data_IF_720946995977
#
_entry.id   IF_720946995977
#
_cell.length_a   1.000
_cell.length_b   1.000
_cell.length_c   1.000
_cell.angle_alpha   90.00
_cell.angle_beta   90.00
_cell.angle_gamma   90.00
#
_symmetry.space_group_name_H-M   'P 1'
#
loop_
_entity.id
_entity.type
_entity.pdbx_description
1 polymer ?
#
# COMPACT_ATOMS: atom_id res chain seq x y z
N UNK A 1 8.94 -5.53 -30.75
CA UNK A 1 7.93 -6.48 -30.15
C UNK A 1 7.29 -6.45 -29.08
N UNK A 2 6.11 -6.56 -29.10
CA UNK A 2 4.56 -6.74 -28.36
C UNK A 2 5.04 -7.58 -26.70
N UNK A 3 4.70 -6.20 -25.92
CA UNK A 3 5.11 -6.79 -24.80
C UNK A 3 4.47 -8.02 -24.19
N UNK A 4 4.43 -9.04 -23.88
CA UNK A 4 3.93 -10.30 -23.30
C UNK A 4 2.76 -9.54 -22.12
N UNK A 5 1.72 -9.80 -21.69
CA UNK A 5 0.95 -9.56 -20.42
C UNK A 5 1.73 -10.04 -19.20
N UNK A 6 2.49 -10.62 -18.80
CA UNK A 6 3.59 -10.91 -18.06
C UNK A 6 4.77 -9.75 -17.91
N UNK A 7 4.88 -9.62 -18.69
CA UNK A 7 6.09 -8.66 -18.81
C UNK A 7 5.43 -7.13 -18.82
N UNK A 8 4.43 -6.62 -19.22
CA UNK A 8 3.79 -5.35 -18.26
C UNK A 8 3.22 -5.77 -16.95
N UNK A 9 3.18 -6.66 -16.75
CA UNK A 9 2.48 -7.09 -15.17
C UNK A 9 3.64 -6.74 -14.36
N UNK A 10 5.22 -7.16 -14.53
CA UNK A 10 6.37 -7.32 -13.91
C UNK A 10 6.64 -5.95 -14.13
N UNK A 11 6.60 -4.71 -15.16
CA UNK A 11 6.77 -3.68 -15.07
C UNK A 11 5.77 -2.78 -14.25
N UNK A 12 4.48 -2.80 -14.30
CA UNK A 12 3.55 -1.99 -13.45
C UNK A 12 3.68 -2.52 -11.93
N UNK A 13 4.10 -3.92 -11.02
CA UNK A 13 4.58 -4.22 -10.13
C UNK A 13 5.52 -3.21 -9.61
N UNK A 14 6.88 -3.14 -10.17
CA UNK A 14 7.88 -2.56 -10.11
C UNK A 14 7.97 -1.04 -10.19
N UNK A 15 6.90 -0.27 -11.15
CA UNK A 15 6.86 0.92 -11.27
C UNK A 15 6.30 1.67 -9.57
N UNK A 16 5.11 0.73 -9.74
CA UNK A 16 4.57 0.51 -8.72
C UNK A 16 4.79 0.61 -6.97
N UNK A 17 5.54 -0.56 -6.66
CA UNK A 17 6.65 -0.25 -5.40
C UNK A 17 7.73 0.72 -5.45
N UNK A 18 8.28 0.52 -6.33
CA UNK A 18 8.82 2.05 -6.22
C UNK A 18 8.53 3.23 -5.92
N UNK A 19 7.17 3.69 -6.56
CA UNK A 19 6.71 4.64 -6.33
C UNK A 19 6.38 5.19 -4.72
N UNK A 20 6.40 3.67 -3.95
CA UNK A 20 6.32 4.00 -2.71
C UNK A 20 7.14 3.91 -1.83
N UNK A 21 8.35 3.08 -1.95
CA UNK A 21 9.78 3.68 -1.50
C UNK A 21 9.76 4.54 -0.34
N UNK A 22 10.50 4.40 0.73
CA UNK A 22 10.34 5.72 1.74
C UNK A 22 11.29 6.68 1.26
N UNK A 23 12.39 6.43 0.73
CA UNK A 23 13.16 7.63 0.12
C UNK A 23 12.69 8.40 -1.05
N UNK A 24 11.94 7.62 -2.20
CA UNK A 24 11.27 8.64 -3.15
C UNK A 24 10.22 9.37 -2.60
N UNK A 25 9.49 9.15 -1.34
CA UNK A 25 8.31 9.15 -1.02
C UNK A 25 9.10 10.46 -0.36
N UNK A 26 9.63 10.45 0.23
CA UNK A 26 11.07 11.70 1.13
C UNK A 26 10.94 12.90 0.22
N UNK A 27 11.92 12.39 -0.70
CA UNK A 27 12.10 12.91 -2.14
C UNK A 27 11.13 14.01 -2.82
N UNK A 28 10.43 13.19 -2.64
CA UNK A 28 8.89 13.95 -3.62
C UNK A 28 8.53 15.29 -2.78
N UNK A 29 8.39 14.44 -1.88
CA UNK A 29 7.47 15.53 -0.45
C UNK A 29 8.79 16.27 -0.13
N UNK A 30 9.55 16.66 -0.39
CA UNK A 30 11.06 17.44 0.21
C UNK A 30 11.53 18.32 -1.33
N UNK A 31 10.37 18.12 -2.39
CA UNK A 31 10.97 18.94 -3.67
C UNK A 31 10.86 20.13 -3.81
N UNK A 32 10.10 20.69 -2.96
CA UNK A 32 9.90 22.66 -2.70
C UNK A 32 9.91 22.67 -1.37
N UNK A 33 10.98 22.30 -0.65
CA UNK A 33 10.79 22.30 1.01
C UNK A 33 12.35 23.29 1.18
N UNK A 34 11.90 24.10 1.59
CA UNK A 34 12.91 25.25 2.14
C UNK A 34 12.84 26.14 3.16
N UNK A 35 13.26 25.13 4.25
CA UNK A 35 13.21 26.00 5.50
C UNK A 35 13.70 27.08 5.69
N UNK A 36 13.30 28.25 7.05
CA UNK A 36 14.07 29.47 6.79
C UNK A 36 15.22 29.16 8.45
N UNK A 37 14.78 28.84 9.78
CA UNK A 37 15.44 28.58 10.58
C UNK A 37 15.93 27.34 10.57
N UNK A 38 16.24 26.69 11.69
CA UNK A 38 16.95 25.63 12.07
C UNK A 38 15.86 24.68 11.78
N UNK A 39 16.22 23.15 10.76
CA UNK A 39 15.33 21.66 10.98
C UNK A 39 15.91 21.09 11.90
N UNK A 40 15.02 20.67 12.54
CA UNK A 40 15.58 19.34 13.44
C UNK A 40 14.27 18.43 12.92
N UNK A 41 15.18 16.95 12.92
CA UNK A 41 14.16 16.09 12.48
C UNK A 41 14.10 15.00 13.35
N UNK A 42 12.67 14.47 13.19
CA UNK A 42 12.65 13.48 14.34
C UNK A 42 11.63 12.33 13.43
N UNK A 43 12.05 11.05 13.62
CA UNK A 43 11.64 10.44 12.50
C UNK A 43 11.51 8.82 13.58
N UNK A 44 10.02 8.36 13.24
CA UNK A 44 9.33 7.03 14.25
C UNK A 44 8.53 6.31 13.12
N UNK A 45 9.33 4.85 13.58
CA UNK A 45 8.34 3.73 12.65
C UNK A 45 9.56 3.05 12.29
N UNK A 46 8.95 1.67 11.44
CA UNK A 46 9.54 0.50 10.35
C UNK A 46 10.43 1.49 9.23
N UNK A 47 10.51 2.51 8.76
CA UNK A 47 11.24 3.02 7.75
C UNK A 47 11.90 4.46 8.09
N UNK A 48 11.71 4.55 9.52
CA UNK A 48 11.86 5.45 9.93
C UNK A 48 13.46 5.99 9.70
N UNK A 49 14.66 5.21 9.93
CA UNK A 49 16.08 5.53 9.55
C UNK A 49 16.03 5.79 7.94
N UNK A 50 15.29 4.95 7.10
CA UNK A 50 15.35 5.46 5.24
C UNK A 50 14.76 6.10 5.10
N UNK A 51 13.99 6.98 5.61
CA UNK A 51 13.11 8.13 5.66
C UNK A 51 14.00 9.41 5.85
N UNK A 52 14.82 9.08 6.92
CA UNK A 52 15.55 9.89 7.24
C UNK A 52 16.81 10.32 6.75
N UNK A 53 17.25 9.09 6.41
CA UNK A 53 18.39 9.16 5.44
C UNK A 53 18.28 9.78 4.39
N UNK A 54 16.97 9.40 3.26
CA UNK A 54 16.77 10.16 2.43
C UNK A 54 16.44 11.75 2.74
N UNK A 55 15.73 12.06 4.00
CA UNK A 55 15.48 13.48 4.02
C UNK A 55 16.99 14.39 4.29
N UNK A 56 18.06 13.58 4.67
CA UNK A 56 19.55 14.38 4.97
C UNK A 56 19.95 14.91 3.73
N UNK A 57 19.63 13.42 3.00
CA UNK A 57 20.43 13.71 1.68
C UNK A 57 20.08 14.73 0.40
N UNK A 58 19.11 14.87 1.29
CA UNK A 58 18.05 15.91 -0.08
C UNK A 58 18.17 17.22 0.64
N UNK A 59 18.03 17.10 1.95
CA UNK A 59 18.30 18.87 2.46
C UNK A 59 19.62 19.07 2.82
N UNK A 60 20.84 17.96 2.58
CA UNK A 60 21.93 18.35 2.88
C UNK A 60 22.74 18.26 4.50
N UNK A 61 21.84 19.13 5.16
CA UNK A 61 21.81 19.31 6.87
C UNK A 61 20.96 19.47 7.62
N UNK A 62 20.94 18.61 8.71
CA UNK A 62 19.60 18.86 9.72
C UNK A 62 20.27 19.36 11.07
N UNK A 63 19.71 20.56 11.83
CA UNK A 63 20.43 20.96 13.14
C UNK A 63 20.82 19.98 14.23
N UNK A 64 19.86 18.75 14.30
CA UNK A 64 19.88 17.94 14.68
C UNK A 64 18.98 16.59 14.34
N UNK A 65 19.04 15.55 15.07
CA UNK A 65 17.86 14.56 14.60
C UNK A 65 18.24 13.79 15.84
N UNK A 66 16.63 12.81 15.95
CA UNK A 66 16.97 11.67 16.36
C UNK A 66 15.71 10.73 15.70
N UNK A 67 16.43 9.42 15.38
CA UNK A 67 15.04 8.40 14.73
C UNK A 67 14.90 7.55 15.46
N UNK A 68 13.85 6.61 15.29
CA UNK A 68 13.40 5.42 16.87
C UNK A 68 12.84 4.52 15.43
N UNK A 69 12.98 3.54 15.50
CA UNK A 69 13.00 2.30 14.84
C UNK A 69 12.99 0.82 15.63
N UNK A 70 13.00 -0.42 15.04
CA UNK A 70 12.58 -1.32 15.62
C UNK A 70 13.94 -1.77 15.21
N UNK A 71 14.58 -2.83 16.40
CA UNK A 71 15.76 -3.64 16.31
C UNK A 71 16.20 -3.94 15.07
N UNK A 72 17.38 -4.04 14.80
CA UNK A 72 17.97 -4.58 13.55
C UNK A 72 17.28 -3.46 12.05
N UNK A 73 17.25 -2.60 12.18
CA UNK A 73 16.64 -1.59 11.42
C UNK A 73 17.54 -0.51 10.87
N UNK A 74 18.54 0.04 11.74
CA UNK A 74 19.39 1.13 11.42
C UNK A 74 20.34 0.73 10.73
N UNK A 75 20.63 0.70 9.47
CA UNK A 75 21.78 0.40 8.42
C UNK A 75 23.04 1.12 8.64
N UNK A 76 23.25 2.76 9.14
CA UNK A 76 24.52 3.17 9.40
C UNK A 76 24.28 4.59 9.86
N UNK A 77 25.27 5.16 10.32
CA UNK A 77 24.95 6.93 10.64
C UNK A 77 24.49 7.92 9.86
N UNK A 78 23.80 8.27 9.90
CA UNK A 78 23.23 9.82 9.25
C UNK A 78 24.06 10.84 10.40
N UNK A 79 24.19 11.59 9.20
CA UNK A 79 25.09 12.57 9.45
C UNK A 79 24.03 14.00 10.39
N UNK A 80 24.29 14.21 12.26
CA UNK A 80 23.62 15.17 12.88
C UNK A 80 22.81 14.51 13.63
N UNK A 81 22.36 13.14 12.45
CA UNK A 81 20.97 12.15 13.25
C UNK A 81 21.73 11.43 14.26
N UNK A 82 20.64 11.18 15.78
CA UNK A 82 20.85 9.87 16.56
C UNK A 82 19.95 9.16 16.38
N UNK A 83 20.24 7.73 15.97
CA UNK A 83 19.69 6.43 15.73
C UNK A 83 19.45 6.00 17.02
N UNK A 84 18.04 5.42 17.42
CA UNK A 84 17.88 4.45 18.18
C UNK A 84 16.87 3.42 17.53
N UNK A 85 17.33 2.26 18.48
CA UNK A 85 16.40 1.03 18.05
C UNK A 85 15.93 0.52 19.66
N UNK A 86 14.43 0.03 19.17
CA UNK A 86 13.53 -0.15 20.17
C UNK A 86 12.61 -1.15 19.84
N UNK A 87 11.90 -1.86 21.05
CA UNK A 87 10.64 -2.77 20.83
C UNK A 87 9.38 -2.76 19.80
N UNK A 88 9.09 -3.36 18.87
CA UNK A 88 8.15 -3.66 18.08
C UNK A 88 7.24 -5.07 18.27
N UNK A 89 6.19 -5.21 18.51
CA UNK A 89 4.59 -4.44 18.22
C UNK A 89 4.83 -4.03 19.85
N UNK A 90 5.58 -4.25 20.72
CA UNK A 90 5.49 -3.84 22.25
C UNK A 90 6.33 -2.70 22.38
N UNK A 91 6.34 -1.32 22.90
CA UNK A 91 6.58 -0.73 23.54
C UNK A 91 8.08 -1.19 24.70
N UNK A 92 9.45 -0.45 24.53
CA UNK A 92 9.83 -1.12 25.62
C UNK A 92 10.90 0.43 26.12
N UNK A 93 11.91 0.06 26.90
CA UNK A 93 12.54 1.21 27.47
C UNK A 93 13.04 2.51 26.71
N UNK A 94 13.66 1.40 25.51
CA UNK A 94 14.49 2.24 24.31
C UNK A 94 13.49 2.49 23.21
N UNK A 95 11.86 2.44 23.52
CA UNK A 95 11.27 3.27 22.80
C UNK A 95 10.85 4.91 23.32
N UNK A 96 11.06 4.52 25.10
CA UNK A 96 10.50 5.61 25.96
C UNK A 96 11.71 6.63 26.48
N UNK A 97 13.14 5.98 26.17
CA UNK A 97 14.46 6.73 26.24
C UNK A 97 14.70 7.45 24.95
N UNK A 98 13.96 7.25 23.73
CA UNK A 98 14.60 7.38 22.24
C UNK A 98 13.59 8.84 22.08
N UNK A 99 12.03 8.09 22.56
CA UNK A 99 11.01 9.32 22.32
C UNK A 99 11.23 10.71 23.33
N UNK A 100 12.09 10.75 24.47
CA UNK A 100 12.27 11.67 25.58
C UNK A 100 13.83 12.28 24.66
N UNK A 101 14.72 12.08 24.18
CA UNK A 101 15.50 12.58 23.33
C UNK A 101 14.76 13.31 21.97
N UNK A 102 13.90 13.04 21.64
CA UNK A 102 12.91 13.65 20.78
C UNK A 102 12.25 14.78 20.88
N UNK A 103 11.66 14.83 22.39
CA UNK A 103 11.27 15.73 23.15
C UNK A 103 11.69 16.84 23.27
N UNK A 104 13.24 16.33 23.90
CA UNK A 104 14.47 17.24 24.19
C UNK A 104 14.88 18.35 22.93
N UNK A 105 15.07 17.12 21.45
CA UNK A 105 15.54 18.43 20.51
C UNK A 105 14.35 19.35 20.32
N UNK A 106 13.32 18.86 20.39
CA UNK A 106 12.75 19.95 20.19
C UNK A 106 11.64 21.42 21.04
N UNK A 107 12.78 21.27 22.00
CA UNK A 107 12.53 22.01 23.06
C UNK A 107 12.97 23.39 22.84
N UNK A 108 12.55 24.53 22.83
CA UNK A 108 13.01 26.46 22.85
C UNK A 108 12.86 26.38 21.60
N UNK A 109 12.77 25.84 21.01
CA UNK A 109 12.59 26.39 19.11
C UNK A 109 11.65 27.09 19.15
N UNK A 110 11.73 28.15 18.01
CA UNK A 110 11.08 29.66 17.65
C UNK A 110 10.46 29.32 16.59
N UNK A 111 9.58 30.38 15.76
CA UNK A 111 8.57 29.98 14.88
C UNK A 111 8.89 30.03 13.61
N UNK A 112 10.29 30.69 13.28
CA UNK A 112 11.11 30.36 11.94
C UNK A 112 11.74 28.99 12.33
N UNK A 113 11.28 28.03 13.39
CA UNK A 113 11.81 26.49 12.92
C UNK A 113 11.23 25.75 12.32
N UNK A 114 11.92 24.51 12.07
CA UNK A 114 10.83 23.63 11.16
C UNK A 114 11.21 22.37 11.74
N UNK A 115 10.15 21.79 12.71
CA UNK A 115 10.07 20.25 12.78
C UNK A 115 9.65 19.22 11.75
N UNK A 116 10.74 18.58 11.04
CA UNK A 116 10.57 17.28 9.89
C UNK A 116 10.34 16.22 11.08
N UNK A 117 9.11 16.31 10.70
CA UNK A 117 8.68 14.61 11.31
C UNK A 117 8.06 13.66 10.23
N UNK A 118 9.05 12.60 10.36
CA UNK A 118 8.56 11.70 9.17
C UNK A 118 8.22 10.32 10.14
N UNK A 119 7.10 9.63 9.39
CA UNK A 119 5.73 8.91 10.39
C UNK A 119 6.26 7.77 9.09
N UNK A 120 6.36 6.20 9.53
CA UNK A 120 5.70 5.37 9.27
C UNK A 120 5.31 4.18 9.96
N UNK A 121 4.45 2.75 9.51
CA UNK A 121 4.06 2.04 10.06
C UNK A 121 4.94 1.45 11.32
N UNK A 122 4.10 1.36 12.71
CA UNK A 122 5.14 0.74 13.84
C UNK A 122 4.71 1.85 14.79
N UNK A 123 4.80 3.25 14.24
CA UNK A 123 5.07 4.46 15.27
C UNK A 123 4.22 3.99 16.84
N UNK A 124 3.43 3.49 16.84
CA UNK A 124 2.41 3.37 17.87
C UNK A 124 3.63 3.13 19.03
N UNK A 125 4.38 1.87 18.40
CA UNK A 125 5.23 1.10 19.55
C UNK A 125 6.57 1.99 19.95
N UNK A 126 6.42 2.32 18.79
CA UNK A 126 8.17 3.45 18.41
C UNK A 126 8.76 4.43 18.81
N UNK A 127 7.43 5.29 19.36
CA UNK A 127 7.06 6.45 19.48
C UNK A 127 5.72 6.63 20.60
N UNK A 128 6.80 6.70 22.36
CA UNK A 128 5.93 6.84 23.13
C UNK A 128 6.59 7.46 24.33
N UNK A 129 5.47 7.42 25.06
CA UNK A 129 5.98 8.85 26.19
C UNK A 129 5.10 8.49 27.65
N UNK A 130 5.08 7.60 28.01
CA UNK A 130 3.89 7.35 28.98
C UNK A 130 3.41 7.94 29.93
N UNK A 131 2.51 8.57 30.67
CA UNK A 131 1.80 9.25 31.22
C UNK A 131 1.54 8.73 32.49
N UNK A 132 1.80 6.97 32.46
CA UNK A 132 1.19 6.37 33.40
C UNK A 132 2.55 5.24 33.44
N UNK A 133 2.63 4.43 35.07
CA UNK A 133 3.83 3.47 35.27
C UNK A 133 3.84 2.45 33.85
N UNK A 134 5.18 2.63 32.97
CA UNK A 134 4.64 1.25 32.16
C UNK A 134 4.37 0.00 31.89
N UNK A 135 4.44 -0.58 33.66
CA UNK A 135 3.49 -2.18 33.44
C UNK A 135 2.08 -1.73 33.44
N UNK A 136 1.22 -0.51 33.76
CA UNK A 136 -0.10 -0.57 33.84
C UNK A 136 -0.02 0.02 32.54
N UNK A 137 0.52 0.72 31.79
CA UNK A 137 0.07 0.88 29.89
C UNK A 137 0.10 -0.57 29.46
N UNK A 138 1.50 -1.65 30.14
CA UNK A 138 1.87 -3.15 29.17
C UNK A 138 0.04 -3.71 29.47
N UNK A 139 -0.42 -3.54 30.59
CA UNK A 139 -1.47 -4.31 31.34
C UNK A 139 -2.38 -3.82 30.67
N UNK A 140 -2.86 -2.73 30.41
CA UNK A 140 -3.73 -1.94 29.81
C UNK A 140 -3.64 -2.77 28.00
N UNK A 141 -2.90 -2.01 27.44
CA UNK A 141 -2.72 -2.72 26.39
C UNK A 141 -2.91 -4.43 26.28
N UNK A 142 -3.23 -5.33 27.25
CA UNK A 142 -3.01 -6.49 26.95
C UNK A 142 -4.41 -6.64 27.21
N UNK A 143 -5.68 -6.06 28.39
CA UNK A 143 -6.68 -5.91 28.63
C UNK A 143 -7.61 -5.87 27.49
N UNK A 144 -7.29 -4.50 26.62
CA UNK A 144 -8.05 -4.19 25.53
C UNK A 144 -7.80 -5.53 24.58
N UNK A 145 -6.64 -6.11 24.00
CA UNK A 145 -6.43 -7.02 23.30
C UNK A 145 -7.62 -8.25 23.70
N UNK A 146 -7.31 -8.84 24.99
CA UNK A 146 -8.22 -9.70 25.65
C UNK A 146 -9.58 -9.85 25.59
N UNK A 147 -10.31 -8.35 25.69
CA UNK A 147 -11.47 -7.78 26.17
C UNK A 147 -11.88 -7.97 24.38
N UNK A 148 -11.29 -8.00 23.40
CA UNK A 148 -11.76 -7.99 22.19
C UNK A 148 -12.47 -6.69 21.18
N UNK A 149 -11.65 -5.30 22.20
CA UNK A 149 -11.68 -4.10 21.52
C UNK A 149 -10.73 -3.71 20.35
N UNK A 150 -11.94 -3.02 19.69
CA UNK A 150 -11.54 -2.49 18.38
C UNK A 150 -10.14 -1.75 18.29
N UNK A 151 -9.35 -1.45 16.98
CA UNK A 151 -8.43 -0.36 17.06
C UNK A 151 -8.99 0.81 17.61
N UNK A 152 -9.82 1.20 17.12
CA UNK A 152 -10.27 2.81 17.29
C UNK A 152 -10.15 2.75 18.74
N UNK A 153 -11.01 2.08 19.46
CA UNK A 153 -11.22 1.90 20.53
C UNK A 153 -9.30 1.66 22.00
N UNK A 154 -9.06 1.05 21.01
CA UNK A 154 -7.54 0.63 21.78
C UNK A 154 -7.04 1.87 21.38
N UNK A 155 -7.08 2.67 20.28
CA UNK A 155 -6.08 4.27 20.43
C UNK A 155 -6.93 5.35 21.11
N UNK A 156 -8.36 5.31 21.60
CA UNK A 156 -8.36 6.20 21.81
C UNK A 156 -8.42 6.40 23.55
N UNK A 157 -7.98 5.25 24.18
CA UNK A 157 -7.76 4.94 25.47
C UNK A 157 -5.89 5.31 25.34
N UNK A 158 -5.20 4.79 24.45
CA UNK A 158 -3.84 4.76 24.28
C UNK A 158 -3.39 7.01 24.27
N UNK A 159 -4.30 6.93 23.34
CA UNK A 159 -4.05 8.87 23.53
C UNK A 159 -3.62 9.58 24.96
N UNK A 160 -5.01 8.96 25.87
CA UNK A 160 -5.52 9.37 26.79
C UNK A 160 -3.80 9.48 27.94
N UNK A 161 -3.01 8.38 27.61
CA UNK A 161 -2.10 8.04 28.34
C UNK A 161 -0.38 8.06 28.07
N UNK A 162 -0.77 8.84 26.89
CA UNK A 162 0.69 9.48 25.99
C UNK A 162 1.03 10.91 25.94
N UNK A 163 2.18 10.74 26.17
CA UNK A 163 2.54 12.74 26.34
C UNK A 163 3.13 12.61 24.70
N UNK A 164 2.71 11.92 23.89
CA UNK A 164 2.96 12.36 22.71
C UNK A 164 1.88 11.80 21.62
N UNK A 165 1.19 11.12 21.76
CA UNK A 165 0.12 10.73 21.23
C UNK A 165 -1.26 11.64 21.20
N UNK A 166 -1.90 11.58 19.82
CA UNK A 166 -3.42 12.59 19.32
C UNK A 166 -3.07 13.96 19.64
N UNK A 167 -2.03 14.55 18.85
CA UNK A 167 -1.70 15.59 18.61
C UNK A 167 -0.48 16.36 19.92
N UNK A 168 -0.29 15.89 20.90
CA UNK A 168 0.13 16.35 21.59
C UNK A 168 2.03 16.81 21.13
N UNK A 169 2.41 15.22 20.36
CA UNK A 169 4.00 16.11 20.42
C UNK A 169 3.75 17.08 19.00
N UNK A 170 3.09 17.69 18.06
CA UNK A 170 3.17 18.66 17.79
C UNK A 170 2.74 19.63 18.35
N UNK A 171 1.77 20.01 19.42
CA UNK A 171 1.85 20.82 20.32
C UNK A 171 3.17 20.97 21.09
N UNK A 172 3.72 20.48 21.69
CA UNK A 172 4.99 20.37 22.51
C UNK A 172 6.01 21.07 21.41
N UNK A 173 6.05 21.11 20.29
CA UNK A 173 6.82 21.42 19.45
C UNK A 173 6.87 23.04 18.74
N UNK A 174 5.34 23.59 19.69
CA UNK A 174 5.10 24.82 19.19
C UNK A 174 6.26 25.82 20.25
N UNK A 175 6.58 26.85 19.37
CA UNK A 175 5.61 27.73 18.05
C UNK A 175 6.41 27.44 16.89
N UNK A 176 7.29 26.74 16.69
CA UNK A 176 8.18 25.73 15.53
C UNK A 176 6.49 25.09 14.44
N UNK A 177 7.16 25.29 13.45
CA UNK A 177 5.66 24.50 12.61
C UNK A 177 6.43 22.99 12.25
N UNK A 178 5.41 22.21 12.34
CA UNK A 178 5.63 20.73 11.96
C UNK A 178 4.97 20.19 10.77
N UNK A 179 6.31 19.93 9.80
CA UNK A 179 6.29 19.19 8.40
C UNK A 179 5.81 17.85 8.41
N UNK A 180 5.10 17.35 9.02
CA UNK A 180 4.44 15.55 8.97
C UNK A 180 4.63 15.11 7.08
N UNK A 181 5.60 13.97 7.44
CA UNK A 181 5.96 12.97 6.26
C UNK A 181 5.39 12.15 6.06
N UNK A 182 4.27 11.33 6.21
CA UNK A 182 3.57 10.30 6.56
C UNK A 182 3.63 8.83 5.13
N UNK A 183 4.19 7.58 5.64
CA UNK A 183 4.01 6.81 4.72
C UNK A 183 2.90 5.87 5.57
N UNK A 184 1.64 5.74 5.01
CA UNK A 184 0.26 4.80 5.72
C UNK A 184 0.13 3.58 5.34
N UNK A 185 0.15 2.54 6.27
CA UNK A 185 -0.08 1.33 6.26
C UNK A 185 -1.94 1.34 6.58
N UNK A 186 -2.16 2.06 6.86
CA UNK A 186 -3.64 2.45 7.27
C UNK A 186 -4.72 2.27 5.76
N UNK A 187 -5.99 1.51 6.26
CA UNK A 187 -7.13 1.96 4.84
C UNK A 187 -7.67 3.61 5.09
N UNK A 188 -7.76 4.21 4.21
CA UNK A 188 -8.07 5.73 4.09
C UNK A 188 -7.50 6.54 4.74
N UNK A 189 -6.22 6.44 5.27
CA UNK A 189 -5.22 7.43 5.58
C UNK A 189 -5.21 8.34 7.07
N UNK A 190 -6.42 7.35 8.17
CA UNK A 190 -6.96 8.28 8.67
C UNK A 190 -5.62 8.89 9.96
N UNK A 191 -5.30 9.83 9.62
CA UNK A 191 -4.09 10.39 10.26
C UNK A 191 -3.74 10.37 11.84
N UNK A 192 -4.77 10.76 12.57
CA UNK A 192 -5.28 10.42 13.97
C UNK A 192 -5.30 9.11 14.17
N UNK A 193 -5.32 7.91 13.68
CA UNK A 193 -4.71 6.58 13.80
C UNK A 193 -3.03 6.40 13.47
N UNK A 194 -2.42 6.53 12.77
CA UNK A 194 -1.21 6.48 12.27
C UNK A 194 -0.21 6.71 13.46
N UNK A 195 0.69 5.63 13.73
CA UNK A 195 1.05 5.91 15.49
C UNK A 195 0.36 6.56 16.24
N UNK A 196 -1.36 6.38 16.34
CA UNK A 196 -1.78 7.51 17.22
C UNK A 196 -1.84 8.76 17.52
N UNK A 197 -1.77 9.44 15.96
CA UNK A 197 -1.84 10.73 15.53
C UNK A 197 -0.69 11.89 16.53
N UNK A 198 0.44 11.63 16.74
CA UNK A 198 0.80 12.22 17.03
C UNK A 198 1.15 13.98 16.97
N UNK A 199 1.41 14.17 15.54
CA UNK A 199 0.99 15.39 15.11
C UNK A 199 -0.19 15.54 14.14
N UNK A 200 -1.24 14.97 14.80
CA UNK A 200 -2.74 15.12 13.84
C UNK A 200 -3.99 15.39 15.43
N UNK A 201 -4.72 16.68 15.13
CA UNK A 201 -5.84 16.35 15.99
C UNK A 201 -6.46 15.00 16.00
N UNK A 202 -6.85 15.08 18.09
CA UNK A 202 -7.43 14.01 18.07
C UNK A 202 -9.03 14.46 18.07
N UNK A 203 -9.84 13.21 17.28
CA UNK A 203 -11.06 13.27 17.13
C UNK A 203 -11.91 12.56 18.16
N UNK A 204 -11.40 12.19 19.08
CA UNK A 204 -12.20 11.08 20.07
C UNK A 204 -11.73 11.84 21.90
N UNK A 205 -13.27 11.98 22.36
CA UNK A 205 -13.20 12.24 23.67
C UNK A 205 -13.04 11.98 25.06
N UNK A 206 -12.85 12.31 25.80
CA UNK A 206 -12.78 12.07 27.25
C UNK A 206 -14.38 11.27 27.75
N UNK A 207 -15.49 11.45 27.25
CA UNK A 207 -16.53 10.84 27.60
C UNK A 207 -16.49 9.30 26.25
N UNK A 208 -16.10 9.66 25.32
CA UNK A 208 -15.86 8.36 24.59
C UNK A 208 -14.86 7.52 25.54
N UNK A 209 -13.78 7.48 25.81
CA UNK A 209 -12.59 6.92 26.47
C UNK A 209 -12.84 6.22 27.59
N UNK A 210 -14.06 6.97 28.33
CA UNK A 210 -14.72 6.80 29.88
C UNK A 210 -15.95 6.03 29.23
N UNK A 211 -16.46 5.68 28.54
CA UNK A 211 -17.54 4.51 28.12
C UNK A 211 -16.52 3.17 27.56
N UNK A 212 -15.85 3.42 26.99
CA UNK A 212 -14.77 2.48 26.65
C UNK A 212 -14.43 1.90 28.05
N UNK A 213 -13.64 1.84 28.91
CA UNK A 213 -13.57 1.79 30.35
C UNK A 213 -14.46 1.21 30.71
N UNK A 214 -15.74 1.88 30.70
CA UNK A 214 -17.03 0.96 31.52
C UNK A 214 -17.53 0.18 30.50
N UNK A 215 -17.84 0.11 29.84
CA UNK A 215 -18.23 -1.43 28.22
C UNK A 215 -17.03 -2.73 28.70
N UNK A 216 -15.39 -2.46 29.05
CA UNK A 216 -15.02 -3.18 29.07
C UNK A 216 -14.50 -3.21 30.52
N UNK A 217 -15.02 -2.78 31.85
CA UNK A 217 -15.31 -3.13 32.90
C UNK A 217 -13.06 -3.13 33.25
N UNK A 218 -12.83 -2.00 33.03
CA UNK A 218 -10.98 -2.36 32.83
C UNK A 218 -11.12 -1.46 34.28
N UNK A 219 -9.61 -2.09 34.64
CA UNK A 219 -9.09 -1.89 35.90
C UNK A 219 -8.56 -0.33 35.81
N UNK A 220 -8.58 0.99 36.53
CA UNK A 220 -8.35 1.55 36.49
C UNK A 220 -7.73 2.59 37.75
N UNK A 221 -6.32 3.11 37.59
CA UNK A 221 -5.94 3.70 38.74
C UNK A 221 -6.13 4.65 38.97
N UNK A 222 -6.05 5.68 40.24
CA UNK A 222 -6.45 7.74 40.30
C UNK A 222 -5.59 7.79 39.47
N UNK A 223 -4.02 7.52 38.98
CA UNK A 223 -4.06 8.83 38.55
C UNK A 223 -4.16 8.17 36.41
N UNK A 224 -4.60 7.45 36.17
CA UNK A 224 -5.56 6.72 35.16
C UNK A 224 -7.03 7.05 34.80
N UNK A 225 -7.75 7.78 35.93
CA UNK A 225 -8.61 8.40 36.29
C UNK A 225 -8.58 9.41 35.82
N UNK A 226 -7.88 10.33 36.69
CA UNK A 226 -7.38 11.71 36.17
C UNK A 226 -6.78 12.06 35.10
N UNK A 227 -6.31 10.99 34.44
CA UNK A 227 -5.62 11.46 33.17
C UNK A 227 -6.71 11.50 31.74
N UNK A 228 -7.95 10.23 32.13
CA UNK A 228 -9.22 10.46 31.41
C UNK A 228 -10.24 11.74 31.47
N UNK A 229 -9.96 12.43 32.37
CA UNK A 229 -10.41 13.97 32.51
C UNK A 229 -9.73 14.99 31.52
N UNK A 230 -8.66 14.69 31.18
CA UNK A 230 -7.96 15.79 30.13
C UNK A 230 -8.17 15.24 29.06
N UNK A 231 -8.75 16.15 27.95
CA UNK A 231 -8.64 16.14 26.46
C UNK A 231 -7.08 16.40 25.81
N UNK A 232 -7.23 16.22 24.70
CA UNK A 232 -5.77 16.15 23.91
C UNK A 232 -6.76 17.48 22.83
N UNK A 233 -5.71 18.06 22.48
CA UNK A 233 -5.82 18.54 21.44
C UNK A 233 -6.45 18.53 20.24
N UNK A 234 -7.59 19.62 20.06
CA UNK A 234 -8.60 18.96 19.18
C UNK A 234 -8.44 20.19 18.04
N UNK A 235 -7.64 21.14 17.94
CA UNK A 235 -6.60 21.67 16.80
C UNK A 235 -5.44 21.50 16.80
N UNK A 236 -5.04 22.13 15.75
CA UNK A 236 -3.40 22.06 15.36
C UNK A 236 -2.94 23.01 14.55
N UNK A 237 -2.52 24.51 14.73
CA UNK A 237 -2.38 25.71 13.76
C UNK A 237 -0.58 25.36 13.26
N UNK A 238 0.10 24.91 13.99
CA UNK A 238 1.40 24.92 13.73
C UNK A 238 1.79 23.51 12.71
N UNK A 239 0.93 22.68 11.89
CA UNK A 239 1.09 21.31 11.17
C UNK A 239 0.79 21.65 10.08
N UNK A 240 1.64 21.01 9.09
CA UNK A 240 1.43 20.53 7.57
C UNK A 240 1.74 19.02 7.38
N UNK A 241 0.66 18.12 6.83
CA UNK A 241 0.64 17.10 7.08
C UNK A 241 0.92 16.57 5.18
N UNK A 242 2.08 15.71 4.90
CA UNK A 242 2.06 15.17 3.79
C UNK A 242 1.87 13.40 3.58
N UNK A 243 0.96 13.12 2.96
CA UNK A 243 1.12 11.40 2.85
C UNK A 243 1.42 11.17 1.67
N UNK A 244 2.79 10.56 1.17
CA UNK A 244 3.71 10.70 0.48
C UNK A 244 3.63 9.02 -0.02
N UNK A 245 3.40 8.47 0.81
CA UNK A 245 2.92 6.02 0.71
C UNK A 245 1.76 5.87 1.61
N UNK A 246 0.71 5.70 0.32
CA UNK A 246 -0.44 4.65 0.89
C UNK A 246 -0.79 4.25 -0.41
N UNK A 247 -1.69 3.18 0.46
CA UNK A 247 -2.13 2.18 -1.19
C UNK A 247 -2.77 3.16 -2.20
N UNK A 248 -3.40 4.18 -1.93
CA UNK A 248 -3.67 5.71 -2.79
C UNK A 248 -2.92 5.51 -3.94
N UNK A 249 -1.57 5.79 -3.31
CA UNK A 249 0.05 6.24 -3.99
C UNK A 249 0.02 4.91 -4.85
N UNK A 250 0.09 3.81 -4.80
CA UNK A 250 0.64 2.85 -4.94
C UNK A 250 -0.54 2.80 -6.16
N UNK A 251 -2.03 2.74 -6.32
CA UNK A 251 -2.66 2.57 -7.55
C UNK A 251 -2.23 3.68 -7.98
N UNK A 252 -2.08 4.75 -7.79
CA UNK A 252 -1.94 5.62 -8.93
C UNK A 252 -0.73 5.31 -9.76
N UNK A 253 0.52 5.62 -9.25
CA UNK A 253 1.23 4.64 -9.49
C UNK A 253 1.46 3.23 -10.66
N UNK A 254 0.77 2.11 -10.26
CA UNK A 254 -0.20 1.61 -11.04
C UNK A 254 -0.59 2.17 -12.50
N UNK A 255 -1.47 2.63 -11.73
CA UNK A 255 -2.42 3.30 -13.46
C UNK A 255 -1.65 4.58 -13.95
N UNK A 256 -0.19 4.96 -13.75
CA UNK A 256 0.51 5.34 -14.29
C UNK A 256 1.73 4.89 -15.72
N UNK A 257 1.68 3.54 -14.56
CA UNK A 257 2.57 2.41 -15.31
C UNK A 257 1.68 1.95 -16.51
N UNK A 258 0.15 1.68 -16.32
CA UNK A 258 -0.40 1.28 -16.89
C UNK A 258 -0.91 2.09 -18.29
N UNK A 259 -0.82 3.51 -18.49
CA UNK A 259 -0.75 4.45 -19.51
C UNK A 259 0.36 3.89 -20.08
N UNK A 260 1.36 4.07 -19.78
CA UNK A 260 3.08 4.12 -20.33
C UNK A 260 2.85 3.02 -21.17
N UNK A 261 2.28 1.66 -21.09
CA UNK A 261 2.26 0.58 -21.46
C UNK A 261 1.29 0.28 -22.92
N UNK A 262 0.49 1.74 -22.53
CA UNK A 262 -1.07 1.99 -23.73
C UNK A 262 -2.13 1.18 -22.74
N UNK A 263 -2.22 0.90 -21.83
CA UNK A 263 -3.37 0.74 -21.45
C UNK A 263 -3.81 2.16 -20.54
N UNK A 264 -5.68 1.42 -21.07
CA UNK A 264 -6.66 2.90 -20.18
C UNK A 264 -6.96 2.18 -19.09
N UNK A 265 -6.45 2.92 -17.67
CA UNK A 265 -6.56 2.35 -16.59
C UNK A 265 -7.88 2.91 -15.56
N UNK A 266 -8.68 2.12 -14.91
CA UNK A 266 -9.81 2.25 -14.39
C UNK A 266 -9.55 2.06 -12.83
N UNK A 267 -9.17 3.46 -11.57
CA UNK A 267 -9.34 2.93 -10.07
C UNK A 267 -10.67 2.46 -10.02
N UNK A 268 -10.54 0.88 -9.18
CA UNK A 268 -12.03 0.41 -8.48
C UNK A 268 -11.75 1.06 -7.53
N UNK A 269 -11.00 1.02 -6.69
CA UNK A 269 -11.37 1.32 -4.95
C UNK A 269 -9.42 1.10 -4.73
N UNK A 270 -9.32 1.94 -3.61
CA UNK A 270 -8.24 2.43 -2.90
C UNK A 270 -8.62 1.67 -1.54
N UNK A 271 -9.54 1.10 -1.64
CA UNK A 271 -10.06 0.70 -0.08
C UNK A 271 -10.59 -0.85 -0.05
N UNK A 272 -10.18 -1.99 -0.97
CA UNK A 272 -10.42 -3.36 -1.03
C UNK A 272 -10.08 -4.03 0.70
N UNK A 273 -11.12 -4.53 0.78
CA UNK A 273 -11.02 -4.90 2.40
C UNK A 273 -12.41 -5.88 1.89
N UNK A 274 -12.10 -7.44 1.76
CA UNK A 274 -12.80 -8.17 1.85
C UNK A 274 -12.20 -9.25 1.57
N UNK A 275 -12.65 -10.81 1.44
CA UNK A 275 -11.93 -11.77 1.39
C UNK A 275 -10.83 -11.80 -0.28
N UNK A 276 -9.87 -12.43 -0.18
CA UNK A 276 -9.30 -12.61 -1.12
C UNK A 276 -9.71 -13.18 -2.40
N UNK A 277 -10.14 -14.34 -2.40
CA UNK A 277 -10.96 -15.19 -3.43
C UNK A 277 -12.23 -14.41 -3.91
N UNK A 278 -12.70 -13.65 -3.18
CA UNK A 278 -13.82 -13.37 -3.40
C UNK A 278 -13.16 -12.03 -4.59
N UNK A 279 -12.50 -11.00 -3.99
CA UNK A 279 -12.13 -10.50 -5.15
C UNK A 279 -11.20 -10.47 -6.11
N UNK A 280 -10.24 -11.48 -6.26
CA UNK A 280 -10.37 -12.47 -7.70
C UNK A 280 -11.12 -12.81 -8.46
N UNK A 281 -11.88 -13.32 -7.94
CA UNK A 281 -13.17 -13.65 -8.99
C UNK A 281 -13.79 -12.58 -9.54
N UNK A 282 -14.27 -11.62 -8.34
CA UNK A 282 -14.81 -10.13 -8.99
C UNK A 282 -13.82 -9.96 -10.15
N UNK A 283 -12.77 -9.57 -9.86
CA UNK A 283 -11.58 -8.83 -10.69
C UNK A 283 -11.86 -9.81 -12.68
N UNK A 284 -11.85 -10.82 -12.13
CA UNK A 284 -11.82 -12.16 -13.13
C UNK A 284 -13.10 -11.53 -14.10
N UNK A 285 -14.15 -11.41 -13.40
CA UNK A 285 -15.63 -11.50 -14.25
C UNK A 285 -15.03 -10.00 -14.74
N UNK A 286 -14.58 -8.85 -14.26
CA UNK A 286 -14.54 -7.73 -14.90
C UNK A 286 -14.00 -8.06 -16.38
N UNK A 287 -12.74 -8.80 -15.91
CA UNK A 287 -11.68 -9.11 -17.50
C UNK A 287 -12.57 -9.98 -18.21
N UNK A 288 -13.23 -10.67 -17.57
CA UNK A 288 -14.13 -11.60 -18.73
C UNK A 288 -15.25 -11.02 -19.41
N UNK A 289 -15.97 -9.88 -18.85
CA UNK A 289 -17.09 -8.75 -19.27
C UNK A 289 -16.54 -7.87 -20.20
N UNK A 290 -14.75 -7.35 -20.11
CA UNK A 290 -14.42 -6.88 -20.93
C UNK A 290 -13.43 -6.44 -21.95
N UNK A 291 -13.34 -8.12 -21.85
CA UNK A 291 -11.90 -8.83 -22.66
C UNK A 291 -13.85 -8.80 -24.59
N UNK A 292 -12.07 -8.73 -25.81
CA UNK A 292 -12.81 -8.68 -26.78
C UNK A 292 -13.22 -7.04 -27.42
N UNK A 293 -13.04 -5.91 -26.46
CA UNK A 293 -13.78 -4.51 -27.05
C UNK A 293 -12.67 -4.12 -27.73
N UNK A 294 -11.33 -4.61 -28.43
CA UNK A 294 -10.33 -4.07 -29.03
C UNK A 294 -9.49 -3.05 -28.27
N UNK A 295 -9.84 -2.75 -27.26
CA UNK A 295 -9.27 -1.68 -26.06
C UNK A 295 -8.19 -2.69 -25.20
N UNK A 296 -6.91 -1.82 -24.96
CA UNK A 296 -6.09 -2.43 -23.81
C UNK A 296 -6.71 -1.40 -22.90
N UNK A 297 -7.07 -2.23 -21.52
CA UNK A 297 -8.13 -2.08 -20.33
C UNK A 297 -6.93 -2.33 -18.86
N UNK A 298 -6.68 -1.78 -18.09
CA UNK A 298 -6.55 -2.03 -16.61
C UNK A 298 -6.99 -1.76 -15.55
N UNK A 299 -7.58 -2.96 -14.87
CA UNK A 299 -8.95 -2.43 -13.34
C UNK A 299 -7.94 -2.61 -12.92
N UNK A 300 -8.13 -1.49 -11.99
CA UNK A 300 -6.88 -1.34 -10.78
C UNK A 300 -7.49 -1.45 -9.39
N UNK A 301 -7.75 -2.38 -8.72
CA UNK A 301 -7.80 -2.09 -6.41
C UNK A 301 -7.21 -2.21 -5.64
N UNK A 302 -6.88 -1.24 -5.20
CA UNK A 302 -6.03 -1.01 -3.85
C UNK A 302 -6.71 -1.71 -2.69
N UNK A 303 -6.16 -2.26 -1.56
CA UNK A 303 -6.58 -2.09 0.02
C UNK A 303 -5.72 -3.33 0.34
N UNK A 304 -6.15 -3.87 1.30
CA UNK A 304 -6.18 -5.32 2.46
C UNK A 304 -7.25 -5.97 2.17
N UNK A 305 -6.79 -7.36 1.61
CA UNK A 305 -7.87 -8.40 1.70
C UNK A 305 -7.31 -9.31 2.59
N UNK A 306 -8.17 -10.36 3.43
CA UNK A 306 -8.22 -11.46 3.85
C UNK A 306 -8.36 -12.77 3.45
N UNK A 307 -7.71 -13.58 4.18
CA UNK A 307 -7.76 -15.31 3.90
C UNK A 307 -8.28 -16.16 4.89
N UNK A 308 -9.76 -16.95 4.68
CA UNK A 308 -9.98 -17.59 5.81
C UNK A 308 -9.18 -18.57 5.84
N UNK A 309 -8.45 -19.44 6.92
CA UNK A 309 -7.62 -20.71 6.96
C UNK A 309 -8.19 -21.65 7.24
N UNK A 310 -8.66 -22.43 6.03
CA UNK A 310 -9.79 -23.54 6.07
C UNK A 310 -9.09 -24.89 5.83
N UNK A 311 -7.53 -24.96 5.50
CA UNK A 311 -6.60 -25.33 5.11
C UNK A 311 -5.05 -26.25 5.77
N UNK A 312 -4.08 -26.44 5.19
CA UNK A 312 -3.07 -26.21 5.86
C UNK A 312 -1.79 -25.98 5.05
N UNK A 313 -2.52 -25.54 3.70
CA UNK A 313 -1.57 -25.23 2.33
C UNK A 313 -0.87 -24.17 2.82
N UNK A 314 -0.11 -23.97 1.76
CA UNK A 314 0.84 -22.55 1.98
C UNK A 314 0.58 -21.46 0.33
N UNK A 315 0.75 -20.16 1.31
CA UNK A 315 -0.13 -19.15 0.60
C UNK A 315 -0.33 -17.40 1.27
N UNK A 316 -0.54 -16.75 0.54
CA UNK A 316 -1.34 -15.80 1.37
C UNK A 316 -2.18 -15.01 0.48
N UNK A 317 -2.67 -13.88 0.56
CA UNK A 317 -3.97 -13.11 0.32
C UNK A 317 -3.88 -12.51 -1.19
N UNK A 318 -2.41 -12.37 -1.57
CA UNK A 318 -2.43 -11.57 -2.93
C UNK A 318 -2.01 -12.78 -3.95
N UNK A 319 -1.48 -13.95 -3.63
CA UNK A 319 -1.62 -15.25 -4.32
C UNK A 319 -3.04 -15.97 -4.28
N UNK A 320 -3.95 -15.53 -3.45
CA UNK A 320 -5.22 -16.68 -2.84
C UNK A 320 -5.92 -16.20 -4.09
N UNK A 321 -5.99 -14.37 -3.87
CA UNK A 321 -6.85 -13.40 -5.23
C UNK A 321 -6.44 -13.60 -6.72
N UNK A 322 -4.93 -14.07 -6.87
CA UNK A 322 -4.51 -14.24 -8.15
C UNK A 322 -5.17 -15.57 -8.50
N UNK A 323 -5.05 -16.65 -8.19
CA UNK A 323 -4.94 -17.97 -8.21
C UNK A 323 -6.67 -17.97 -8.35
N UNK A 324 -7.79 -17.73 -7.77
CA UNK A 324 -9.06 -17.32 -8.13
C UNK A 324 -9.61 -16.58 -9.45
N UNK A 325 -8.86 -16.06 -9.40
CA UNK A 325 -9.33 -15.25 -11.07
C UNK A 325 -9.47 -16.26 -12.64
N UNK A 326 -7.77 -17.26 -11.72
CA UNK A 326 -7.84 -18.11 -12.98
C UNK A 326 -8.66 -18.55 -14.16
N UNK A 327 -9.79 -19.13 -13.19
CA UNK A 327 -11.05 -19.46 -14.21
C UNK A 327 -11.76 -19.20 -14.61
N UNK A 328 -11.80 -17.18 -14.50
CA UNK A 328 -12.49 -16.30 -15.07
C UNK A 328 -12.18 -15.59 -16.47
N UNK A 329 -10.95 -15.73 -16.18
CA UNK A 329 -9.96 -15.39 -17.46
C UNK A 329 -9.00 -16.90 -18.78
N UNK A 330 -9.69 -17.81 -18.37
CA UNK A 330 -9.30 -18.97 -18.78
C UNK A 330 -9.60 -18.88 -20.62
N UNK A 331 -8.57 -18.88 -21.53
CA UNK A 331 -8.57 -18.71 -22.68
C UNK A 331 -8.81 -17.17 -23.18
N UNK A 332 -9.02 -16.27 -22.37
CA UNK A 332 -8.85 -14.98 -22.66
C UNK A 332 -7.42 -14.33 -22.99
N UNK A 333 -7.61 -13.17 -23.60
CA UNK A 333 -5.87 -12.07 -23.89
C UNK A 333 -5.89 -11.63 -22.79
N UNK A 334 -5.93 -11.74 -21.44
CA UNK A 334 -6.05 -11.26 -20.10
C UNK A 334 -5.20 -11.79 -18.91
N UNK A 335 -5.13 -11.05 -18.15
CA UNK A 335 -4.17 -11.76 -16.86
C UNK A 335 -4.89 -10.56 -15.41
N UNK A 336 -4.65 -11.67 -14.39
CA UNK A 336 -4.66 -10.57 -13.33
C UNK A 336 -3.77 -11.34 -12.20
N UNK A 337 -3.25 -10.01 -11.39
CA UNK A 337 -2.11 -10.03 -10.40
C UNK A 337 -2.18 -9.32 -9.38
N UNK A 338 -1.86 -10.19 -7.91
CA UNK A 338 -2.24 -9.02 -6.96
C UNK A 338 -0.51 -9.21 -6.34
N UNK A 339 -0.26 -8.35 -5.42
CA UNK A 339 1.16 -7.92 -5.01
C UNK A 339 0.74 -6.86 -3.51
N UNK A 340 2.06 -7.90 -2.46
CA UNK A 340 2.53 -6.61 -1.13
C UNK A 340 3.04 -5.99 -1.88
N UNK A 341 3.33 -4.64 -1.30
CA UNK A 341 3.91 -3.19 -1.54
C UNK A 341 5.48 -3.90 -0.45
N UNK A 342 5.00 -4.89 0.67
CA UNK A 342 6.29 -4.90 1.33
C UNK A 342 7.58 -6.37 0.68
N UNK A 343 6.61 -6.66 -0.02
CA UNK A 343 7.48 -8.20 -0.77
C UNK A 343 7.15 -9.00 -0.37
N UNK A 344 6.36 -9.19 0.76
CA UNK A 344 5.94 -11.10 1.34
C UNK A 344 4.27 -10.55 1.17
N UNK A 345 4.08 -12.47 1.28
CA UNK A 345 2.53 -12.66 1.11
C UNK A 345 2.30 -13.55 1.85
N UNK A 346 1.72 -13.41 3.04
CA UNK A 346 1.67 -14.44 3.62
C UNK A 346 3.61 -15.12 4.60
N UNK A 347 3.36 -16.79 4.97
CA UNK A 347 4.75 -17.28 5.30
C UNK A 347 5.12 -17.52 3.98
N UNK A 348 5.19 -16.96 2.99
CA UNK A 348 6.19 -17.25 2.29
C UNK A 348 6.89 -16.18 1.60
N UNK A 349 8.06 -16.49 0.49
CA UNK A 349 8.91 -15.70 -0.12
C UNK A 349 8.42 -14.94 -1.35
N UNK A 350 7.36 -15.31 -1.62
CA UNK A 350 6.57 -14.69 -2.65
C UNK A 350 6.24 -12.78 -2.23
N UNK A 351 5.86 -11.98 -2.76
CA UNK A 351 5.39 -10.90 -3.04
C UNK A 351 3.68 -10.87 -3.49
N UNK A 352 3.41 -11.91 -3.82
CA UNK A 352 1.76 -12.05 -4.46
C UNK A 352 1.94 -13.34 -5.47
N UNK A 353 1.07 -12.89 -6.51
CA UNK A 353 0.58 -14.06 -7.14
C UNK A 353 0.06 -13.32 -9.19
N UNK A 354 0.20 -14.08 -9.83
CA UNK A 354 0.18 -13.58 -11.31
C UNK A 354 -0.77 -14.72 -11.99
N UNK A 355 -1.89 -14.78 -12.63
CA UNK A 355 -2.87 -16.23 -13.77
C UNK A 355 -2.75 -15.09 -15.20
N UNK A 356 -3.16 -15.75 -15.88
CA UNK A 356 -3.61 -15.19 -17.72
C UNK A 356 -4.40 -16.06 -18.02
N UNK A 357 -4.67 -16.22 -19.56
CA UNK A 357 -5.61 -16.90 -19.89
C UNK A 357 -4.86 -18.31 -19.73
N UNK A 358 -4.11 -18.49 -20.02
CA UNK A 358 -3.36 -19.84 -20.22
C UNK A 358 -3.24 -20.80 -18.71
N UNK A 359 -3.03 -20.04 -17.40
CA UNK A 359 -2.76 -20.22 -16.16
C UNK A 359 -3.71 -21.75 -16.02
N UNK A 360 -4.96 -21.73 -15.97
CA UNK A 360 -5.83 -22.82 -15.46
C UNK A 360 -5.70 -24.20 -16.62
N UNK A 361 -5.20 -23.99 -17.63
CA UNK A 361 -4.90 -25.60 -18.12
C UNK A 361 -3.56 -25.80 -18.31
N UNK A 362 -2.53 -25.04 -17.81
CA UNK A 362 -1.31 -25.51 -17.30
C UNK A 362 -1.41 -25.70 -16.44
N UNK A 363 -1.63 -25.44 -15.13
CA UNK A 363 -2.22 -26.25 -13.63
C UNK A 363 -3.00 -27.50 -13.80
N UNK A 364 -4.09 -27.63 -14.58
CA UNK A 364 -4.51 -29.29 -14.76
C UNK A 364 -3.30 -30.22 -15.49
N UNK A 365 -2.80 -29.65 -16.62
CA UNK A 365 -1.54 -30.47 -17.54
C UNK A 365 -0.57 -30.90 -16.30
N UNK A 366 -0.52 -30.07 -14.80
CA UNK A 366 0.80 -29.98 -14.00
C UNK A 366 -0.08 -31.04 -12.97
N UNK A 367 -1.35 -31.37 -13.49
CA UNK A 367 -2.18 -32.17 -12.37
C UNK A 367 -2.66 -31.61 -11.14
N UNK A 368 -2.63 -30.26 -11.45
CA UNK A 368 -3.03 -29.32 -10.01
C UNK A 368 -4.41 -29.21 -10.23
N UNK A 369 -5.31 -28.95 -8.87
CA UNK A 369 -6.61 -28.29 -9.21
C UNK A 369 -6.65 -26.69 -8.29
N UNK A 370 -6.57 -25.89 -9.44
CA UNK A 370 -6.79 -24.44 -8.92
C UNK A 370 -7.69 -24.74 -7.55
N UNK A 371 -8.95 -25.12 -7.65
CA UNK A 371 -10.43 -25.15 -6.70
C UNK A 371 -10.13 -25.58 -5.66
N UNK A 372 -8.78 -27.21 -5.52
CA UNK A 372 -8.80 -27.54 -5.17
C UNK A 372 -7.34 -26.87 -3.49
N UNK A 373 -6.88 -26.45 -4.40
CA UNK A 373 -5.38 -25.25 -3.82
C UNK A 373 -6.30 -24.40 -3.17
N UNK A 374 -7.46 -24.08 -3.69
CA UNK A 374 -7.78 -22.64 -2.85
C UNK A 374 -8.61 -22.94 -1.66
N UNK A 375 -8.75 -24.54 -1.68
CA UNK A 375 -9.80 -24.99 -0.63
C UNK A 375 -8.70 -25.07 0.69
N UNK A 376 -7.70 -25.33 0.34
CA UNK A 376 -6.38 -25.88 1.04
C UNK A 376 -5.71 -24.81 1.82
N UNK A 377 -6.12 -23.42 1.29
CA UNK A 377 -5.05 -22.31 1.12
C UNK A 377 -3.36 -22.61 0.34
N UNK A 378 -3.75 -23.19 -0.87
CA UNK A 378 -2.53 -23.88 -1.03
C UNK A 378 -1.77 -22.85 -2.35
N UNK A 379 -1.92 -22.06 -2.48
CA UNK A 379 -2.11 -20.97 -3.65
C UNK A 379 -0.43 -20.44 -4.26
N UNK A 380 0.60 -20.67 -2.84
CA UNK A 380 2.00 -21.02 -2.84
C UNK A 380 1.77 -22.41 -4.50
N UNK A 381 2.05 -23.13 -3.57
CA UNK A 381 1.94 -24.14 -4.64
C UNK A 381 1.67 -24.62 -6.05
N UNK A 382 0.84 -24.04 -5.98
CA UNK A 382 -0.54 -23.72 -7.70
C UNK A 382 0.48 -22.77 -8.37
N UNK A 383 0.12 -21.44 -7.58
CA UNK A 383 1.18 -20.32 -8.67
C UNK A 383 2.67 -21.05 -8.99
N UNK A 384 3.36 -21.53 -8.05
CA UNK A 384 4.95 -21.81 -8.46
C UNK A 384 4.94 -23.09 -9.19
N UNK A 385 4.39 -23.85 -9.49
CA UNK A 385 4.12 -24.71 -10.16
C UNK A 385 3.89 -24.56 -12.43
N UNK A 386 3.55 -23.08 -12.06
CA UNK A 386 3.08 -22.66 -13.25
C UNK A 386 3.98 -21.30 -13.67
N UNK A 387 5.05 -20.81 -13.23
CA UNK A 387 5.62 -19.79 -13.01
C UNK A 387 4.97 -18.44 -13.07
N UNK A 388 3.78 -18.45 -11.65
CA UNK A 388 2.38 -17.82 -11.14
C UNK A 388 3.22 -16.96 -10.40
N UNK A 389 4.29 -17.27 -9.84
CA UNK A 389 4.86 -16.42 -8.20
C UNK A 389 5.57 -15.19 -8.74
N UNK A 390 5.20 -13.81 -8.21
CA UNK A 390 5.55 -12.65 -7.96
C UNK A 390 6.59 -12.52 -6.86
N UNK A 391 8.12 -12.24 -7.58
CA UNK A 391 9.53 -12.49 -6.32
C UNK A 391 9.61 -11.32 -6.39
N UNK A 392 9.87 -10.27 -5.24
CA UNK A 392 10.61 -8.79 -5.40
C UNK A 392 11.42 -8.75 -4.50
N UNK A 393 11.64 -9.87 -3.51
CA UNK A 393 12.11 -9.48 -2.49
C UNK A 393 11.46 -8.79 -1.22
N UNK A 394 12.48 -8.44 -0.43
CA UNK A 394 11.74 -7.34 0.57
C UNK A 394 11.94 -6.14 0.37
N UNK A 395 11.01 -5.68 0.42
CA UNK A 395 11.22 -3.71 -0.52
C UNK A 395 11.75 -2.62 0.65
N UNK A 396 11.05 -2.79 1.99
CA UNK A 396 11.63 -1.73 2.80
C UNK A 396 10.31 -0.68 2.87
N UNK A 397 9.37 -1.20 2.11
CA UNK A 397 8.27 -0.26 2.90
C UNK A 397 6.55 -0.86 3.01
N UNK A 398 5.82 -0.50 3.49
CA UNK A 398 4.43 -1.46 3.83
C UNK A 398 3.95 -0.25 3.57
N UNK A 399 2.87 -0.37 2.44
CA UNK A 399 1.50 0.76 2.03
C UNK A 399 0.74 -0.16 1.27
N UNK A 400 0.22 -1.08 1.92
CA UNK A 400 -0.80 -2.75 1.94
C UNK A 400 -1.04 -2.65 0.98
N UNK A 401 -1.42 -3.94 -0.06
CA UNK A 401 -1.32 -4.42 -1.46
C UNK A 401 -1.89 -3.90 -2.85
N UNK A 402 -2.03 -4.05 -3.72
CA UNK A 402 -2.55 -3.49 -5.49
C UNK A 402 -2.87 -5.13 -6.14
N UNK A 403 -4.02 -4.84 -6.53
CA UNK A 403 -4.57 -5.46 -7.46
C UNK A 403 -5.31 -5.21 -8.98
N UNK A 404 -4.39 -6.22 -9.70
CA UNK A 404 -4.56 -5.34 -11.43
C UNK A 404 -4.96 -6.36 -12.13
N UNK A 405 -6.57 -6.33 -12.78
CA UNK A 405 -6.73 -7.01 -14.09
C UNK A 405 -6.65 -6.56 -15.13
N UNK A 406 -5.48 -6.82 -16.27
CA UNK A 406 -5.19 -6.44 -17.68
C UNK A 406 -5.86 -6.96 -18.56
N UNK A 407 -6.20 -6.93 -19.28
CA UNK A 407 -7.12 -7.03 -20.85
C UNK A 407 -6.28 -6.53 -22.32
N UNK A 408 -6.00 -7.41 -22.56
CA UNK A 408 -4.90 -6.90 -23.95
C UNK A 408 -5.80 -6.90 -24.95
N UNK A 409 -5.84 -5.98 -25.74
CA UNK A 409 -6.45 -6.14 -27.34
C UNK A 409 -6.33 -7.07 -27.86
N UNK A 410 -7.77 -7.81 -28.79
CA UNK A 410 -7.91 -8.74 -29.43
C UNK A 410 -7.79 -8.23 -30.99
N UNK A 411 -7.07 -8.28 -31.57
CA UNK A 411 -6.83 -8.06 -32.82
C UNK A 411 -8.28 -8.66 -33.59
N UNK A 412 -9.22 -8.26 -34.11
CA UNK A 412 -10.17 -9.33 -34.52
C UNK A 412 -9.69 -9.38 -36.58
N UNK A 413 -8.73 -10.49 -36.55
CA UNK A 413 -8.69 -10.06 -38.22
C UNK A 413 -9.78 -11.36 -39.01
N UNK A 414 -10.58 -10.68 -39.19
CA UNK A 414 -11.61 -10.97 -39.73
C UNK A 414 -11.36 -11.25 -41.28
N UNK A 415 -10.56 -12.79 -41.32
CA UNK A 415 -9.89 -13.04 -42.61
C UNK A 415 -11.44 -13.44 -43.82
N UNK A 416 -11.94 -12.31 -44.50
CA UNK A 416 -13.40 -13.18 -45.14
C UNK A 416 -12.72 -14.00 -46.02
N UNK A 417 -12.67 -15.30 -45.85
CA UNK A 417 -12.80 -16.43 -47.44
C UNK A 417 -13.60 -15.96 -48.33
N UNK A 418 -13.87 -14.99 -49.08
CA UNK A 418 -13.86 -14.34 -50.24
C UNK A 418 -13.65 -15.99 -51.29
N UNK A 419 -14.85 -16.88 -51.56
CA UNK A 419 -14.12 -17.53 -52.64
C UNK A 419 -13.88 -17.00 -53.74
N UNK A 420 -12.61 -17.12 -54.09
CA UNK A 420 -11.77 -16.51 -55.03
C UNK A 420 -12.54 -16.56 -56.04
N UNK A 421 -13.43 -17.78 -56.27
CA UNK A 421 -14.27 -17.73 -57.56
C UNK A 421 -15.60 -16.37 -57.88
N UNK A 422 -16.21 -16.21 -56.64
CA UNK A 422 -17.34 -14.95 -56.61
C UNK A 422 -16.73 -14.04 -56.54
N UNK A 423 -15.30 -13.65 -56.03
CA UNK A 423 -14.87 -12.14 -55.85
C UNK A 423 -13.96 -11.35 -57.17
N UNK A 424 -13.34 -12.95 -57.75
CA UNK A 424 -12.97 -12.43 -59.33
C UNK A 424 -14.13 -12.24 -60.05
N UNK A 425 -15.61 -12.85 -60.15
CA UNK A 425 -16.39 -12.66 -60.57
C UNK A 425 -17.63 -11.51 -60.45
N UNK A 426 -17.50 -10.79 -59.15
CA UNK A 426 -18.01 -9.43 -59.13
C UNK A 426 -16.78 -8.47 -59.16
N UNK A 427 -15.51 -8.62 -58.83
CA UNK A 427 -14.38 -7.66 -59.22
C UNK A 427 -14.34 -7.26 -60.68
N UNK A 428 -14.42 -8.51 -62.07
CA UNK A 428 -14.51 -8.79 -63.07
C UNK A 428 -15.76 -7.69 -63.51
N UNK A 429 -16.65 -7.84 -63.38
CA UNK A 429 -18.05 -6.74 -63.08
C UNK A 429 -17.83 -5.27 -63.13
N UNK A 430 -17.24 -4.94 -61.79
CA UNK A 430 -16.94 -3.93 -61.27
C UNK A 430 -15.63 -3.19 -62.23
N UNK A 431 -14.60 -3.76 -62.76
CA UNK A 431 -13.37 -3.33 -62.98
C UNK A 431 -13.95 -3.13 -64.95
N UNK A 432 -15.13 -4.07 -65.49
CA UNK A 432 -15.53 -3.72 -66.32
C UNK A 432 -16.16 -2.33 -66.80
N UNK A 433 -17.18 -2.12 -65.52
CA UNK A 433 -17.38 -1.03 -65.75
C UNK A 433 -16.85 0.40 -64.92
N UNK A 434 -15.65 0.37 -64.85
CA UNK A 434 -14.76 1.54 -64.57
C UNK A 434 -13.40 1.20 -65.40
N UNK A 435 -13.09 1.49 -66.40
CA UNK A 435 -11.92 1.89 -67.37
C UNK A 435 -10.66 2.44 -66.30
N UNK A 436 -10.10 1.96 -65.15
CA UNK A 436 -9.08 2.73 -64.88
C UNK A 436 -7.80 1.60 -64.23
N UNK A 437 -6.80 1.51 -65.23
CA UNK A 437 -5.98 0.39 -64.81
C UNK A 437 -5.37 1.50 -63.83
N UNK A 438 -4.88 0.76 -62.84
CA UNK A 438 -3.46 0.81 -61.80
C UNK A 438 -3.85 0.80 -60.74
N UNK A 439 -3.07 -0.09 -59.67
CA UNK A 439 -2.30 -0.26 -58.41
C UNK A 439 -3.22 -1.20 -57.45
N UNK A 440 -3.41 -2.23 -57.35
CA UNK A 440 -3.25 -3.41 -56.59
C UNK A 440 -2.34 -4.17 -55.91
N UNK A 441 -1.49 -3.89 -55.76
CA UNK A 441 -0.47 -4.64 -54.41
C UNK A 441 -0.93 -3.92 -52.65
N UNK A 442 -1.30 -4.40 -51.76
CA UNK A 442 -1.65 -4.16 -50.65
C UNK A 442 -2.96 -3.50 -50.61
N UNK A 443 -4.24 -3.89 -50.31
CA UNK A 443 -5.26 -3.64 -49.48
C UNK A 443 -5.31 -4.50 -48.23
N UNK A 444 -5.05 -4.22 -46.55
CA UNK A 444 -4.89 -4.74 -45.76
C UNK A 444 -6.10 -3.73 -45.08
N UNK A 445 -7.52 -4.19 -44.84
CA UNK A 445 -8.86 -3.34 -44.67
C UNK A 445 -8.83 -3.85 -42.93
N UNK A 446 -8.71 -2.76 -42.01
CA UNK A 446 -8.56 -3.24 -40.94
C UNK A 446 -10.16 -2.00 -40.77
N UNK A 447 -10.95 -3.14 -39.95
CA UNK A 447 -12.39 -2.15 -39.31
C UNK A 447 -12.26 -2.25 -37.88
N UNK A 448 -11.54 -1.13 -37.54
CA UNK A 448 -12.01 -0.14 -35.77
C UNK A 448 -13.75 -0.51 -35.77
N UNK A 449 -14.42 -0.75 -34.85
CA UNK A 449 -15.62 -0.87 -34.22
C UNK A 449 -15.49 0.15 -32.85
N UNK A 450 -15.66 1.36 -32.87
CA UNK A 450 -16.10 1.91 -31.90
C UNK A 450 -16.82 1.50 -30.64
#
# INVERSE_FOLDING_TARGET
MEKTLRSCADQIVEASIRAVLPDEAVRRALKDFHPEGRTVLVAAGKAAWQMAHAAVAVLGHVDGGVVVTKYNHVKGKIPGVTCCEAGHPVPDANSFAATQKALELVQGLQPEDTVLFLLSGGGSALFEKPLIPAADLEELTHNLLVCGADIVEINTLRKRFSGVKGGRFAQLCAPAHVVSIVLSDILGDPLDMIASGPAYPDSSTCAQAKEIVQKYHLPMTEQMLALLEQETPKALDNVTTRITGSVRELCRAAASACRNLGYEPVLLTDQLCCEAREAGSFLGSIARTQAGQGKKLAYIAGGETIVHLTGKGLGGRNQELALAAAPAIAGLNAAVFSVGSDGTDGPTDAAGGYVDGDTLAALEAGGWSGYAALQNNDSYHALKAVDGLIITGATGTNVNDVAVALIGAVAVIITYFIDSSLFLGLLSKILGALSVMTVLDNFAFYFVFD
#
